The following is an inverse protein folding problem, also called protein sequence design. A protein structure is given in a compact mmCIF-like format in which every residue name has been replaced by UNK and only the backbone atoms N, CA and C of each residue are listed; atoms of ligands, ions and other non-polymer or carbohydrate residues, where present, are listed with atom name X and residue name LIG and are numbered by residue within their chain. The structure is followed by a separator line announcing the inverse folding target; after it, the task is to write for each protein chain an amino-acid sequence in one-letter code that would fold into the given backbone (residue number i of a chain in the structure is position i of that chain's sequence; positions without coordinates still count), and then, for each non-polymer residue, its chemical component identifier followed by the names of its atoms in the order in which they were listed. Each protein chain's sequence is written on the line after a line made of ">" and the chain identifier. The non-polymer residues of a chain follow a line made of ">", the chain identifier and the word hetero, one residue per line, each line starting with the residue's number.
data_IF_858711061485
#
_entry.id   IF_858711061485
#
_cell.length_a   1.000
_cell.length_b   1.000
_cell.length_c   1.000
_cell.angle_alpha   90.00
_cell.angle_beta   90.00
_cell.angle_gamma   90.00
#
_symmetry.space_group_name_H-M   'P 1'
#
loop_
_entity.id
_entity.type
_entity.pdbx_description
1 polymer ?
#
# COMPACT_ATOMS: atom_id res chain seq x y z
N UNK A 1 7.80 8.77 -0.69
CA UNK A 1 7.19 8.93 -2.01
C UNK A 1 7.43 10.69 -2.65
N UNK A 2 8.05 10.84 -3.76
CA UNK A 2 7.73 12.10 -4.21
C UNK A 2 6.68 12.60 -4.10
N UNK A 3 6.51 14.06 -4.51
CA UNK A 3 5.19 15.23 -4.33
C UNK A 3 5.58 16.09 -5.32
N UNK A 4 4.86 16.59 -6.38
CA UNK A 4 4.14 17.42 -7.38
C UNK A 4 5.26 18.64 -7.18
N UNK A 5 5.77 18.87 -6.13
CA UNK A 5 6.17 20.08 -5.68
C UNK A 5 7.80 20.11 -5.66
N UNK A 6 8.31 18.83 -5.61
CA UNK A 6 9.46 18.32 -5.73
C UNK A 6 9.96 18.02 -3.98
N UNK A 7 9.44 17.97 -3.03
CA UNK A 7 9.18 17.92 -1.98
C UNK A 7 8.81 16.05 -1.57
N UNK A 8 9.11 15.46 -0.36
CA UNK A 8 8.98 14.16 -0.42
C UNK A 8 7.70 14.41 0.98
N UNK A 9 7.03 13.08 0.56
CA UNK A 9 6.25 12.69 1.24
C UNK A 9 6.76 11.15 2.54
N UNK A 10 7.40 11.64 3.31
CA UNK A 10 6.99 10.32 4.41
C UNK A 10 6.67 10.09 5.51
N UNK A 11 6.07 8.62 4.98
CA UNK A 11 4.74 7.74 6.20
C UNK A 11 5.21 7.12 7.31
N UNK A 12 4.90 7.44 8.44
CA UNK A 12 5.47 6.84 9.10
C UNK A 12 4.58 5.85 9.94
N UNK A 13 4.66 4.39 10.33
CA UNK A 13 3.66 3.51 11.04
C UNK A 13 3.50 3.79 12.15
N UNK A 14 4.28 4.16 12.72
CA UNK A 14 4.31 4.22 14.19
C UNK A 14 5.13 5.51 14.69
N UNK A 15 4.53 6.49 15.07
CA UNK A 15 2.57 6.65 15.17
C UNK A 15 2.44 7.10 13.94
N UNK A 16 1.06 6.48 13.77
CA UNK A 16 0.50 6.07 12.38
C UNK A 16 0.38 7.44 11.70
N UNK A 17 1.45 8.73 10.92
CA UNK A 17 1.80 10.18 10.50
C UNK A 17 1.88 10.09 9.22
N UNK A 18 1.72 11.11 8.52
CA UNK A 18 2.70 11.57 7.19
C UNK A 18 3.49 12.81 7.42
N UNK A 19 5.18 13.01 7.11
CA UNK A 19 5.49 14.18 7.12
C UNK A 19 5.32 14.46 6.16
N UNK A 20 5.93 15.92 5.64
CA UNK A 20 6.66 16.47 4.63
C UNK A 20 8.13 16.83 4.53
N UNK A 21 9.13 16.55 3.78
CA UNK A 21 10.18 16.94 3.16
C UNK A 21 10.51 17.89 2.50
N UNK A 22 10.64 19.01 2.30
CA UNK A 22 10.42 20.39 1.12
C UNK A 22 12.00 20.57 0.70
N UNK A 23 11.83 20.52 -0.34
CA UNK A 23 13.03 20.74 -1.31
C UNK A 23 14.53 21.57 -1.03
N UNK A 24 13.62 22.01 1.05
CA UNK A 24 15.03 22.89 1.40
C UNK A 24 15.76 21.80 2.62
N UNK A 25 15.06 20.44 2.98
CA UNK A 25 15.07 19.91 3.62
C UNK A 25 14.26 20.05 4.84
N UNK A 26 13.76 21.10 5.17
CA UNK A 26 12.57 21.67 6.28
C UNK A 26 11.67 20.07 6.35
N UNK A 27 11.22 20.06 7.40
CA UNK A 27 10.22 18.59 8.31
C UNK A 27 9.31 18.95 8.12
N UNK A 28 7.54 19.76 7.62
CA UNK A 28 7.04 19.70 8.21
C UNK A 28 6.18 18.20 8.57
N UNK A 29 6.23 18.09 10.34
CA UNK A 29 5.49 16.67 10.98
C UNK A 29 3.83 16.88 10.80
N UNK A 30 3.40 15.95 10.05
CA UNK A 30 2.03 15.77 10.50
C UNK A 30 1.35 15.60 11.62
N UNK A 31 0.17 15.30 11.32
CA UNK A 31 -0.97 15.01 12.58
C UNK A 31 -1.00 13.45 12.69
N UNK A 32 -1.27 12.62 13.51
CA UNK A 32 -1.34 11.55 13.71
C UNK A 32 -2.59 11.50 13.22
N UNK A 33 -2.87 10.05 12.67
CA UNK A 33 -3.62 9.69 11.70
C UNK A 33 -4.31 8.43 12.83
N UNK A 34 -5.91 8.44 12.89
CA UNK A 34 -6.61 6.97 13.46
C UNK A 34 -6.45 6.09 12.38
N UNK A 35 -6.19 5.12 12.73
CA UNK A 35 -6.75 4.06 11.88
C UNK A 35 -7.16 2.91 12.63
N UNK A 36 -8.18 1.91 11.97
CA UNK A 36 -8.99 1.08 12.51
C UNK A 36 -7.54 -0.57 12.83
N UNK A 37 -7.50 -0.42 14.13
CA UNK A 37 -6.78 -1.54 14.85
C UNK A 37 -7.45 -2.88 14.29
N UNK A 38 -7.06 -3.94 13.68
CA UNK A 38 -7.52 -5.00 12.76
C UNK A 38 -6.80 -6.24 13.20
N UNK A 39 -7.66 -7.47 14.67
CA UNK A 39 -6.53 -8.35 14.78
C UNK A 39 -6.48 -9.04 14.17
N UNK A 40 -5.12 -9.52 13.80
CA UNK A 40 -4.37 -10.72 12.98
C UNK A 40 -5.06 -12.35 13.22
N UNK A 41 -6.08 -12.48 12.66
CA UNK A 41 -6.54 -13.60 11.98
C UNK A 41 -5.65 -14.83 11.79
N UNK A 42 -6.26 -16.22 11.90
CA UNK A 42 -5.36 -16.88 11.41
C UNK A 42 -5.06 -17.27 9.60
N UNK A 43 -5.98 -16.67 9.19
CA UNK A 43 -6.49 -16.52 8.05
C UNK A 43 -5.08 -15.29 7.26
N UNK A 44 -4.87 -14.51 8.00
CA UNK A 44 -3.98 -13.21 7.79
C UNK A 44 -2.51 -13.83 8.14
N UNK A 45 -2.68 -14.32 8.60
CA UNK A 45 -1.02 -15.40 9.27
C UNK A 45 -0.44 -16.19 7.62
N UNK A 46 -1.67 -17.13 7.43
CA UNK A 46 -1.45 -17.69 6.48
C UNK A 46 -1.47 -17.04 5.02
N UNK A 47 -2.09 -15.93 4.94
CA UNK A 47 -2.25 -15.42 3.60
C UNK A 47 -0.63 -14.36 3.74
N UNK A 48 -0.32 -14.24 4.67
CA UNK A 48 1.52 -13.54 4.74
C UNK A 48 2.56 -14.93 4.59
N UNK A 49 2.10 -16.11 5.08
CA UNK A 49 3.01 -17.28 4.72
C UNK A 49 3.14 -17.94 3.05
N UNK A 50 2.05 -17.63 2.50
CA UNK A 50 1.69 -17.94 1.12
C UNK A 50 2.32 -16.49 0.27
N UNK A 51 2.12 -15.39 1.05
CA UNK A 51 3.46 -14.25 0.06
C UNK A 51 4.46 -14.51 0.41
N UNK A 52 5.40 -14.98 1.41
CA UNK A 52 6.93 -15.01 1.59
C UNK A 52 7.27 -16.45 0.36
N UNK A 53 6.18 -17.58 0.18
CA UNK A 53 6.65 -18.60 -0.65
C UNK A 53 6.42 -17.94 -2.19
N UNK A 54 5.77 -16.87 -2.26
CA UNK A 54 5.91 -16.83 -4.01
C UNK A 54 7.09 -15.89 -4.25
N UNK A 55 7.42 -15.04 -2.83
CA UNK A 55 8.41 -14.15 -2.95
C UNK A 55 10.32 -14.79 -3.31
N UNK A 56 10.09 -15.77 -2.59
CA UNK A 56 11.10 -16.71 -2.02
C UNK A 56 11.80 -17.80 -3.65
N UNK A 57 10.88 -16.93 -4.56
CA UNK A 57 11.55 -18.15 -5.75
C UNK A 57 11.80 -16.51 -6.66
N UNK A 58 12.88 -16.46 -6.28
CA UNK A 58 13.57 -15.34 -7.42
C UNK A 58 14.70 -16.05 -8.23
N UNK A 59 14.83 -16.34 -9.20
CA UNK A 59 16.15 -16.79 -9.99
C UNK A 59 17.04 -15.96 -10.30
N UNK A 60 17.97 -16.24 -9.41
CA UNK A 60 19.37 -15.85 -9.90
C UNK A 60 20.16 -16.73 -11.32
N UNK A 61 19.88 -15.74 -12.31
CA UNK A 61 20.86 -16.38 -13.47
C UNK A 61 21.85 -15.37 -13.02
N UNK A 62 23.31 -16.19 -12.44
CA UNK A 62 24.46 -16.19 -12.72
C UNK A 62 25.46 -17.00 -13.25
N UNK A 63 25.88 -16.92 -14.55
CA UNK A 63 26.99 -17.47 -16.04
C UNK A 63 26.24 -18.62 -16.69
N UNK A 64 25.39 -18.60 -17.21
CA UNK A 64 25.21 -20.03 -18.32
C UNK A 64 24.74 -21.30 -17.83
N UNK A 65 23.89 -21.36 -16.88
CA UNK A 65 23.58 -22.96 -15.85
C UNK A 65 22.49 -22.17 -15.27
N UNK A 66 21.64 -21.49 -14.85
CA UNK A 66 20.96 -21.32 -14.08
C UNK A 66 20.35 -22.39 -12.76
N UNK A 67 21.11 -22.42 -12.32
CA UNK A 67 19.94 -23.77 -10.85
C UNK A 67 19.63 -22.24 -9.72
N UNK A 68 18.19 -22.51 -9.64
CA UNK A 68 17.67 -21.74 -9.20
C UNK A 68 17.55 -22.48 -7.35
N UNK A 69 18.46 -21.31 -7.01
CA UNK A 69 18.57 -21.72 -5.02
C UNK A 69 17.18 -20.84 -4.33
N UNK A 70 16.39 -22.01 -4.10
CA UNK A 70 15.48 -21.34 -2.94
C UNK A 70 16.18 -21.23 -1.40
N UNK A 71 16.22 -19.78 -1.85
CA UNK A 71 16.32 -19.56 0.04
C UNK A 71 14.98 -20.23 1.14
N UNK A 72 15.16 -20.56 2.12
CA UNK A 72 14.75 -20.71 2.60
C UNK A 72 13.74 -19.59 3.14
N UNK A 73 12.32 -19.47 3.24
CA UNK A 73 11.59 -18.52 3.37
C UNK A 73 11.42 -17.65 5.01
N UNK A 74 11.78 -16.73 5.63
CA UNK A 74 11.81 -16.70 6.93
C UNK A 74 10.43 -17.31 7.68
N UNK A 75 10.67 -18.03 8.68
CA UNK A 75 9.87 -18.94 9.49
C UNK A 75 9.09 -17.75 11.01
N UNK A 76 8.24 -16.90 10.93
CA UNK A 76 7.39 -16.49 12.07
C UNK A 76 6.74 -17.48 12.70
N UNK A 77 7.07 -17.79 13.93
CA UNK A 77 6.04 -18.32 14.50
C UNK A 77 4.91 -17.79 15.16
N UNK A 78 3.59 -18.24 15.03
CA UNK A 78 2.01 -17.96 15.44
C UNK A 78 2.75 -16.55 16.30
N UNK A 79 3.24 -17.20 17.61
CA UNK A 79 3.30 -15.99 19.02
C UNK A 79 4.47 -15.41 18.59
N UNK A 80 5.30 -15.04 17.48
CA UNK A 80 5.43 -13.35 16.99
C UNK A 80 4.60 -12.65 16.23
N UNK A 81 3.52 -13.22 15.96
CA UNK A 81 2.85 -12.54 14.68
C UNK A 81 2.59 -11.11 15.87
N UNK A 82 2.37 -9.94 15.72
CA UNK A 82 2.03 -9.00 16.45
C UNK A 82 0.13 -9.24 16.45
N UNK A 83 -0.28 -9.10 17.43
CA UNK A 83 -1.88 -8.90 17.81
C UNK A 83 -2.61 -8.16 16.93
N UNK A 84 -2.24 -7.36 16.62
CA UNK A 84 -2.96 -6.22 15.34
C UNK A 84 -2.13 -5.97 13.76
N UNK A 85 -2.92 -6.17 12.80
CA UNK A 85 -2.03 -5.30 11.80
C UNK A 85 -1.77 -4.05 11.88
N UNK A 86 -0.53 -3.61 11.52
CA UNK A 86 0.16 -2.28 10.77
C UNK A 86 -1.05 -1.24 9.91
N UNK A 87 -1.50 0.02 9.93
CA UNK A 87 -1.96 1.05 9.51
C UNK A 87 -1.88 0.32 7.98
N UNK A 88 -0.64 0.33 7.38
CA UNK A 88 -0.20 0.18 5.75
C UNK A 88 1.27 -0.96 5.92
N UNK A 89 0.99 -1.89 4.89
CA UNK A 89 1.39 -2.91 4.39
C UNK A 89 3.25 -2.41 4.33
N UNK A 90 4.84 -2.51 4.26
CA UNK A 90 6.13 -2.01 4.36
C UNK A 90 6.00 -1.98 2.64
N UNK A 91 5.51 -2.60 2.16
CA UNK A 91 5.49 -2.61 0.31
C UNK A 91 4.41 -2.05 -0.07
N UNK A 92 3.50 -1.71 0.47
CA UNK A 92 2.52 -0.80 -0.08
C UNK A 92 2.69 -0.04 -1.23
N UNK A 93 1.94 -0.28 -2.69
CA UNK A 93 2.12 0.78 -3.48
C UNK A 93 1.39 2.23 -2.83
N UNK A 94 2.01 3.19 -2.20
CA UNK A 94 1.65 4.58 -2.69
C UNK A 94 1.92 4.70 -3.89
N UNK A 95 0.80 6.38 -3.94
CA UNK A 95 0.62 7.08 -4.91
C UNK A 95 0.46 8.77 -4.17
N UNK A 96 1.17 9.43 -4.98
CA UNK A 96 1.01 10.75 -5.07
C UNK A 96 -0.19 11.61 -5.98
N UNK A 97 -0.80 12.33 -5.51
CA UNK A 97 -2.28 13.45 -6.73
C UNK A 97 -1.30 14.23 -7.15
N UNK A 98 -1.75 14.74 -8.18
CA UNK A 98 -1.49 16.33 -8.88
C UNK A 98 -1.78 17.26 -7.51
N UNK A 99 -2.77 17.19 -6.27
CA UNK A 99 -2.88 18.01 -5.63
C UNK A 99 -2.24 17.88 -4.48
N UNK A 100 -1.21 17.29 -4.85
CA UNK A 100 -0.04 16.67 -3.44
C UNK A 100 -1.28 15.89 -2.42
N UNK A 101 -1.46 15.42 -2.86
CA UNK A 101 -2.32 14.82 -1.74
C UNK A 101 -1.29 13.30 -1.56
N UNK A 102 -1.62 12.32 -0.51
CA UNK A 102 -0.66 10.57 -0.77
C UNK A 102 -2.05 9.99 -0.43
N UNK A 103 -1.92 8.66 -1.07
CA UNK A 103 -2.72 7.54 -1.20
C UNK A 103 -2.26 6.59 -0.62
N UNK A 104 -2.53 6.14 0.43
CA UNK A 104 -2.21 4.86 1.15
C UNK A 104 -3.38 3.98 1.19
N UNK A 105 -2.51 2.80 0.89
CA UNK A 105 -3.45 1.86 0.88
C UNK A 105 -3.71 0.99 2.54
N UNK A 106 -4.83 0.59 3.23
CA UNK A 106 -5.59 0.36 4.73
C UNK A 106 -4.82 -1.39 4.25
N UNK A 107 -4.11 -2.02 5.25
CA UNK A 107 -4.50 -2.87 5.36
C UNK A 107 -5.71 -3.75 5.79
N UNK A 108 -6.05 -4.46 4.91
CA UNK A 108 -7.09 -4.90 4.96
C UNK A 108 -7.88 -6.74 5.63
N UNK A 109 -8.39 -6.95 6.13
CA UNK A 109 -8.54 -8.53 6.49
C UNK A 109 -8.25 -9.40 5.16
N UNK A 110 -7.72 -10.54 5.97
CA UNK A 110 -7.79 -11.50 4.46
C UNK A 110 -9.16 -11.49 3.86
N UNK A 111 -9.57 -11.95 3.19
CA UNK A 111 -10.59 -12.27 2.03
C UNK A 111 -11.26 -10.64 2.00
N UNK A 112 -11.24 -9.51 2.56
CA UNK A 112 -11.92 -8.04 2.29
C UNK A 112 -11.88 -7.91 0.63
N UNK A 113 -13.14 -7.78 0.52
CA UNK A 113 -14.16 -7.55 -0.76
C UNK A 113 -13.71 -5.86 -1.60
N UNK A 114 -12.76 -5.56 -0.21
CA UNK A 114 -12.91 -4.01 -0.35
C UNK A 114 -11.21 -3.45 -0.25
N UNK A 115 -10.93 -2.62 -1.29
CA UNK A 115 -9.38 -1.53 -0.67
C UNK A 115 -10.15 -0.33 -0.22
N UNK A 116 -9.23 0.19 1.30
CA UNK A 116 -9.67 1.34 1.44
C UNK A 116 -8.38 2.17 1.06
N UNK A 117 -8.10 2.90 1.03
CA UNK A 117 -7.46 3.93 1.08
C UNK A 117 -7.50 5.50 1.38
N UNK A 118 -6.37 5.49 2.45
CA UNK A 118 -6.26 7.13 3.05
C UNK A 118 -5.56 8.04 2.66
N UNK A 119 -6.48 9.06 1.53
CA UNK A 119 -6.04 10.08 1.53
C UNK A 119 -5.49 10.93 2.42
N UNK A 120 -4.24 11.72 2.20
CA UNK A 120 -3.62 12.42 3.16
C UNK A 120 -3.15 13.79 2.34
N UNK A 121 -3.14 14.87 3.56
CA UNK A 121 -2.13 16.16 2.93
C UNK A 121 -0.84 15.81 3.87
N UNK A 122 0.45 15.49 3.07
CA UNK A 122 1.50 15.44 4.15
C UNK A 122 2.04 16.77 4.82
N UNK A 123 2.56 16.53 6.16
CA UNK A 123 2.23 18.05 6.74
C UNK A 123 1.03 18.45 7.25
N UNK A 124 -0.01 17.59 7.34
CA UNK A 124 -1.38 17.98 7.94
C UNK A 124 -1.86 16.24 8.23
N UNK A 125 -3.03 16.94 8.27
CA UNK A 125 -3.84 15.43 8.56
C UNK A 125 -4.71 14.36 7.52
N UNK A 126 -5.25 13.49 7.85
CA UNK A 126 -6.17 12.77 6.84
C UNK A 126 -7.48 13.70 6.22
N UNK A 127 -7.49 13.84 5.15
CA UNK A 127 -8.46 14.50 4.28
C UNK A 127 -9.80 13.29 4.26
N UNK A 128 -9.85 12.72 3.33
CA UNK A 128 -10.95 11.52 3.17
C UNK A 128 -9.99 9.99 2.85
N UNK A 129 -11.05 9.05 3.48
CA UNK A 129 -10.73 7.68 2.85
C UNK A 129 -11.61 7.47 1.48
N UNK A 130 -10.72 6.26 0.71
CA UNK A 130 -11.24 6.44 -0.89
C UNK A 130 -11.85 4.76 -0.81
N UNK A 131 -12.89 4.51 -1.12
CA UNK A 131 -12.93 2.48 -1.41
C UNK A 131 -12.59 2.41 -2.83
N UNK A 132 -12.65 1.15 -3.04
CA UNK A 132 -12.50 0.52 -4.42
C UNK A 132 -13.07 -1.30 -4.07
N UNK A 133 -13.16 -1.75 -5.20
CA UNK A 133 -14.01 -3.24 -5.24
C UNK A 133 -12.41 -3.66 -5.42
N UNK A 134 -12.79 -5.09 -5.22
CA UNK A 134 -11.93 -6.65 -4.70
C UNK A 134 -10.97 -6.55 -6.30
N UNK A 135 -9.55 -6.77 -6.01
CA UNK A 135 -8.67 -6.96 -7.16
C UNK A 135 -8.78 -5.66 -8.02
N UNK A 136 -9.09 -4.20 -7.43
CA UNK A 136 -8.43 -3.18 -7.96
C UNK A 136 -7.10 -2.83 -7.19
N UNK A 137 -5.93 -2.40 -7.90
CA UNK A 137 -4.82 -1.55 -7.55
C UNK A 137 -4.87 -0.58 -8.09
N UNK A 138 -4.72 0.59 -7.22
CA UNK A 138 -4.69 2.24 -8.00
C UNK A 138 -3.14 1.70 -8.51
N UNK A 139 -3.37 2.68 -9.99
CA UNK A 139 -1.99 2.78 -10.56
C UNK A 139 -1.94 4.67 -10.79
N UNK A 140 -3.31 5.28 -10.67
CA UNK A 140 -2.51 6.52 -11.24
C UNK A 140 -3.96 7.32 -10.65
N UNK A 141 -4.00 8.88 -9.79
CA UNK A 141 -4.55 9.46 -9.71
C UNK A 141 -4.25 10.74 -10.49
N UNK A 142 -5.30 11.36 -11.53
CA UNK A 142 -5.53 13.01 -11.78
C UNK A 142 -5.87 13.85 -11.48
N UNK A 143 -6.27 15.01 -11.90
CA UNK A 143 -6.61 15.88 -10.91
C UNK A 143 -8.55 15.82 -11.49
N UNK A 144 -8.74 14.74 -12.40
CA UNK A 144 -10.42 14.82 -12.84
C UNK A 144 -10.75 13.44 -12.59
N UNK A 145 -9.42 11.81 -12.79
CA UNK A 145 -9.87 10.64 -12.49
C UNK A 145 -9.01 9.79 -11.90
N UNK A 146 -9.44 8.38 -11.25
CA UNK A 146 -9.09 7.41 -10.99
C UNK A 146 -8.59 6.48 -11.84
N UNK A 147 -7.41 5.69 -11.67
CA UNK A 147 -7.16 4.89 -12.59
C UNK A 147 -6.78 3.83 -11.47
N UNK A 148 -7.81 2.49 -11.51
CA UNK A 148 -7.72 1.58 -11.45
C UNK A 148 -7.26 0.33 -12.36
N UNK A 149 -6.40 -0.68 -11.53
CA UNK A 149 -6.15 -1.83 -12.81
C UNK A 149 -7.01 -2.93 -11.61
N UNK A 150 -7.33 -3.84 -12.55
CA UNK A 150 -7.96 -5.27 -12.16
C UNK A 150 -7.46 -5.97 -12.74
N UNK A 151 -7.31 -7.07 -12.00
CA UNK A 151 -6.94 -8.65 -12.42
C UNK A 151 -8.22 -9.50 -12.86
N UNK A 152 -9.00 -10.14 -13.82
CA UNK A 152 -10.04 -11.25 -14.05
C UNK A 152 -9.57 -12.46 -13.43
N UNK A 153 -9.61 -12.81 -12.56
CA UNK A 153 -8.96 -14.35 -12.14
C UNK A 153 -9.18 -15.47 -13.15
N UNK A 154 -10.42 -15.48 -13.72
CA UNK A 154 -11.00 -16.67 -14.59
C UNK A 154 -10.33 -16.46 -15.74
N UNK A 155 -9.93 -15.40 -16.34
CA UNK A 155 -9.52 -14.83 -17.21
C UNK A 155 -7.70 -14.93 -17.75
N UNK A 156 -7.19 -14.28 -16.66
CA UNK A 156 -6.11 -13.58 -16.05
C UNK A 156 -5.69 -12.21 -16.93
N UNK A 157 -6.57 -11.58 -17.35
CA UNK A 157 -6.37 -10.44 -17.90
C UNK A 157 -6.55 -9.01 -16.67
N UNK A 158 -5.90 -8.18 -17.28
CA UNK A 158 -6.00 -6.92 -16.97
C UNK A 158 -6.67 -6.10 -17.53
N UNK A 159 -7.08 -5.23 -17.18
CA UNK A 159 -8.23 -4.05 -17.07
C UNK A 159 -7.65 -2.74 -16.21
N UNK A 160 -7.45 -1.63 -17.69
CA UNK A 160 -7.87 -0.34 -16.61
C UNK A 160 -8.91 -0.10 -16.28
N UNK A 161 -9.34 0.53 -15.42
CA UNK A 161 -10.86 1.09 -15.18
C UNK A 161 -10.78 2.69 -15.12
N UNK A 162 -11.05 3.88 -15.59
CA UNK A 162 -11.07 4.71 -15.09
C UNK A 162 -12.86 5.36 -14.55
N UNK A 163 -12.27 6.00 -12.93
CA UNK A 163 -13.01 6.22 -12.16
C UNK A 163 -13.29 7.74 -12.28
N UNK A 164 -14.20 8.66 -12.45
CA UNK A 164 -14.75 9.96 -12.58
C UNK A 164 -14.09 10.30 -11.05
N UNK A 165 -13.50 10.94 -10.20
CA UNK A 165 -12.92 11.69 -9.38
C UNK A 165 -13.75 12.33 -8.41
N UNK A 166 -15.30 11.51 -7.47
CA UNK A 166 -16.35 12.89 -7.22
C UNK A 166 -15.33 13.50 -6.37
N UNK A 167 -15.52 15.03 -6.38
CA UNK A 167 -15.27 16.11 -5.16
C UNK A 167 -16.53 16.29 -4.52
N UNK A 168 -16.38 15.75 -3.65
CA UNK A 168 -16.94 16.04 -2.18
C UNK A 168 -16.82 17.71 -1.67
N UNK A 169 -17.96 18.67 -2.30
CA UNK A 169 -17.61 20.15 -1.89
C UNK A 169 -18.37 20.43 -0.65
#
# INVERSE_FOLDING_TARGET
>A
MALPDGGVARILPAPFRVDKLDTRGMVKIGDELDFQRVPVSRADRQAWRDGQERQSTSVGSINGGGQAVRLPAPSIRDEDFPATLPPFLANARVISDPEGRVWIPRVMPAGSRVQDWDVVVPGAGRVEVAEAGIGSVLMAVTSSAIFLVRVDEATGLQYVEKHRRSRKR
#
